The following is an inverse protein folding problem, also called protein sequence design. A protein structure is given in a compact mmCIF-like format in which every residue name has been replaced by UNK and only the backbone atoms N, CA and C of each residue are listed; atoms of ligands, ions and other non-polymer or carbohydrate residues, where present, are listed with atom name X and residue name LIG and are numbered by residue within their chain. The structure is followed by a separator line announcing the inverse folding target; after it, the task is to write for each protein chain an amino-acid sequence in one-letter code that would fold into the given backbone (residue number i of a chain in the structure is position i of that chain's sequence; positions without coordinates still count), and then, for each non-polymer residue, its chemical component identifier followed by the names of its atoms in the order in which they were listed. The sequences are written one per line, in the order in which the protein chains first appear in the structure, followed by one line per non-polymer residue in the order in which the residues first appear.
data_IF_368641257429
#
_entry.id   IF_368641257429
#
_cell.length_a   1.000
_cell.length_b   1.000
_cell.length_c   1.000
_cell.angle_alpha   90.00
_cell.angle_beta   90.00
_cell.angle_gamma   90.00
#
_symmetry.space_group_name_H-M   'P 1'
#
loop_
_entity.id
_entity.type
_entity.pdbx_description
1 polymer ?
#
# COMPACT_ATOMS: atom_id res chain seq x y z
N UNK A 1 2.15 -12.08 -12.17
CA UNK A 1 3.05 -11.97 -13.02
C UNK A 1 3.49 -11.09 -13.87
N UNK A 2 2.61 -9.62 -14.37
CA UNK A 2 2.49 -8.84 -15.41
C UNK A 2 3.71 -8.37 -14.80
N UNK A 3 3.76 -7.58 -13.53
CA UNK A 3 4.16 -7.03 -12.63
C UNK A 3 5.97 -7.17 -12.57
N UNK A 4 5.66 -8.72 -12.36
CA UNK A 4 7.23 -9.28 -12.57
C UNK A 4 7.88 -9.16 -13.84
N UNK A 5 6.71 -9.47 -14.92
CA UNK A 5 7.66 -8.77 -16.43
C UNK A 5 8.03 -7.87 -16.60
N UNK A 6 7.53 -6.66 -16.10
CA UNK A 6 7.83 -5.16 -16.34
C UNK A 6 9.27 -5.12 -15.40
N UNK A 7 9.48 -5.54 -14.32
CA UNK A 7 10.82 -5.94 -13.76
C UNK A 7 11.73 -6.76 -14.83
N UNK A 8 11.36 -7.01 -15.38
CA UNK A 8 12.68 -7.92 -16.20
C UNK A 8 12.71 -9.16 -15.80
N UNK A 9 12.03 -10.28 -14.84
CA UNK A 9 11.61 -11.15 -14.54
C UNK A 9 11.28 -12.33 -15.82
N UNK A 10 12.34 -13.18 -16.26
CA UNK A 10 12.38 -14.31 -16.91
C UNK A 10 11.54 -15.74 -16.82
N UNK A 11 12.14 -15.79 -15.32
CA UNK A 11 11.29 -17.20 -15.06
C UNK A 11 10.64 -16.86 -13.03
N UNK A 12 9.91 -17.61 -12.99
CA UNK A 12 9.10 -17.28 -11.44
C UNK A 12 8.69 -18.16 -10.91
N UNK A 13 9.38 -18.99 -9.63
CA UNK A 13 9.29 -19.82 -8.87
C UNK A 13 7.80 -19.90 -7.90
N UNK A 14 7.48 -21.41 -8.01
CA UNK A 14 5.87 -21.30 -7.55
C UNK A 14 5.73 -20.73 -5.71
N UNK A 15 6.95 -21.08 -4.95
CA UNK A 15 7.21 -20.42 -4.12
C UNK A 15 7.17 -19.15 -3.34
N UNK A 16 7.09 -18.23 -4.29
CA UNK A 16 7.46 -16.84 -4.51
C UNK A 16 5.70 -16.25 -4.67
N UNK A 17 5.09 -17.03 -5.12
CA UNK A 17 3.73 -16.39 -4.78
C UNK A 17 2.91 -15.80 -3.67
N UNK A 18 3.43 -17.12 -2.78
CA UNK A 18 2.71 -16.42 -1.36
C UNK A 18 3.83 -15.45 -0.33
N UNK A 19 4.75 -15.34 -0.72
CA UNK A 19 5.89 -14.51 -0.02
C UNK A 19 5.55 -12.95 -0.52
N UNK A 20 5.23 -12.90 -2.01
CA UNK A 20 4.91 -11.81 -2.61
C UNK A 20 3.40 -10.97 -2.14
N UNK A 21 2.61 -11.74 -2.23
CA UNK A 21 1.05 -12.18 -1.54
C UNK A 21 0.56 -11.22 0.20
N UNK A 22 1.85 -11.94 0.85
CA UNK A 22 1.98 -11.99 2.41
C UNK A 22 3.19 -10.15 2.23
N UNK A 23 3.80 -10.02 1.71
CA UNK A 23 5.04 -8.61 1.65
C UNK A 23 3.61 -7.71 1.05
N UNK A 24 2.84 -7.89 0.14
CA UNK A 24 1.69 -6.75 -0.61
C UNK A 24 0.50 -6.44 1.06
N UNK A 25 -0.07 -7.56 1.68
CA UNK A 25 -0.86 -7.25 2.59
C UNK A 25 -0.06 -6.42 3.60
N UNK A 26 0.62 -7.29 4.11
CA UNK A 26 1.68 -6.09 4.90
C UNK A 26 2.12 -4.71 4.74
N UNK A 27 2.28 -4.46 3.73
CA UNK A 27 2.32 -3.31 3.09
C UNK A 27 0.58 -2.10 3.24
N UNK A 28 -0.50 -2.90 2.77
CA UNK A 28 -1.42 -2.28 2.79
C UNK A 28 -1.82 -2.33 4.28
N UNK A 29 -1.73 -3.38 5.16
CA UNK A 29 -2.20 -3.28 6.58
C UNK A 29 -1.68 -2.32 7.33
N UNK A 30 -0.01 -1.56 6.90
CA UNK A 30 0.34 -0.78 7.48
C UNK A 30 -0.39 0.82 6.87
N UNK A 31 -0.28 0.97 5.99
CA UNK A 31 -0.58 2.09 4.92
C UNK A 31 -2.22 2.08 5.78
N UNK A 32 -3.31 1.59 5.80
CA UNK A 32 -4.56 1.37 6.49
C UNK A 32 -4.61 1.72 7.74
N UNK A 33 -4.04 1.44 8.33
CA UNK A 33 -3.62 1.28 10.34
C UNK A 33 -3.53 2.73 9.87
N UNK A 34 -2.60 3.82 9.36
CA UNK A 34 -2.39 5.39 9.18
C UNK A 34 -3.16 6.41 8.58
N UNK A 35 -4.20 5.19 7.88
CA UNK A 35 -5.50 6.08 6.97
C UNK A 35 -6.56 6.07 8.02
N UNK A 36 -6.77 5.11 9.12
CA UNK A 36 -7.53 4.75 10.36
C UNK A 36 -7.44 6.11 11.19
N UNK A 37 -6.36 5.82 11.82
CA UNK A 37 -5.94 7.44 12.98
C UNK A 37 -5.97 8.38 11.85
N UNK A 38 -5.92 8.50 10.82
CA UNK A 38 -6.00 10.17 10.51
C UNK A 38 -7.68 10.31 10.52
N UNK A 39 -8.45 9.27 10.22
CA UNK A 39 -10.26 9.40 9.67
C UNK A 39 -10.55 9.44 11.12
N UNK A 40 -10.01 8.51 12.15
CA UNK A 40 -10.65 9.11 13.44
C UNK A 40 -10.42 10.36 14.39
N UNK A 41 -8.84 10.74 13.91
CA UNK A 41 -8.76 12.39 14.29
C UNK A 41 -9.46 13.21 14.00
N UNK A 42 -10.32 12.90 12.68
CA UNK A 42 -11.23 13.96 12.06
C UNK A 42 -12.94 13.39 12.52
N UNK A 43 -13.26 12.55 13.34
CA UNK A 43 -14.30 12.05 13.59
C UNK A 43 -15.41 11.54 12.15
N UNK A 44 -14.93 10.81 11.51
CA UNK A 44 -15.57 10.70 10.37
C UNK A 44 -15.54 9.51 10.05
N UNK A 45 -16.41 8.89 9.16
CA UNK A 45 -16.65 6.71 9.14
C UNK A 45 -16.14 6.48 8.06
N UNK A 46 -15.73 7.46 7.18
CA UNK A 46 -15.31 7.38 5.38
C UNK A 46 -14.11 7.71 5.10
N UNK A 47 -12.57 6.86 4.68
CA UNK A 47 -11.82 7.33 4.30
C UNK A 47 -11.70 8.49 3.12
N UNK A 48 -10.90 9.25 3.02
CA UNK A 48 -10.91 9.96 2.07
C UNK A 48 -9.41 10.24 1.24
N UNK A 49 -9.29 10.47 0.11
CA UNK A 49 -8.04 10.76 -0.72
C UNK A 49 -7.16 10.77 0.27
N UNK A 50 -7.30 12.35 1.18
CA UNK A 50 -6.33 13.30 1.49
C UNK A 50 -5.56 12.34 2.71
N UNK A 51 -6.53 11.17 3.18
CA UNK A 51 -6.03 10.52 4.64
C UNK A 51 -4.99 9.29 4.05
N UNK A 52 -5.08 9.00 2.87
CA UNK A 52 -4.58 8.32 1.97
C UNK A 52 -2.95 8.79 1.65
N UNK A 53 -3.45 9.63 0.88
CA UNK A 53 -1.91 11.21 0.92
C UNK A 53 -1.02 11.53 2.48
N UNK A 54 -1.43 11.64 3.30
CA UNK A 54 -0.55 11.77 4.31
C UNK A 54 -0.34 10.51 5.29
N UNK A 55 -0.75 9.11 4.91
CA UNK A 55 -0.37 7.70 5.15
C UNK A 55 0.85 7.85 4.47
N UNK A 56 0.90 7.89 3.05
CA UNK A 56 1.67 8.02 2.24
C UNK A 56 3.29 8.91 2.62
N UNK A 57 2.70 10.36 2.72
CA UNK A 57 3.88 11.29 3.29
C UNK A 57 4.30 10.72 4.22
N UNK A 58 3.85 9.89 5.83
CA UNK A 58 4.16 9.91 6.74
C UNK A 58 4.88 8.81 6.85
N UNK A 59 4.77 7.49 5.79
CA UNK A 59 6.23 6.71 5.40
C UNK A 59 7.20 7.08 4.67
N UNK A 60 7.67 8.21 3.95
CA UNK A 60 8.30 9.27 3.10
C UNK A 60 8.12 8.21 1.82
N UNK A 61 6.62 7.99 0.99
CA UNK A 61 6.38 7.91 -0.04
C UNK A 61 5.51 8.28 -0.42
N UNK A 62 5.19 9.67 -0.39
CA UNK A 62 4.62 10.51 -0.83
C UNK A 62 4.05 10.29 -2.54
N UNK A 63 2.87 10.45 -2.57
CA UNK A 63 2.05 10.55 -4.36
C UNK A 63 1.52 11.86 -4.45
N UNK A 64 2.01 12.16 -6.23
CA UNK A 64 1.65 13.68 -6.83
C UNK A 64 0.63 13.47 -7.28
N UNK A 65 -0.49 14.34 -7.50
CA UNK A 65 -1.70 15.01 -8.89
C UNK A 65 -2.97 13.64 -8.18
N UNK A 66 -3.23 13.84 -6.84
CA UNK A 66 -4.58 13.09 -6.79
C UNK A 66 -5.38 13.93 -5.91
#
# INVERSE_FOLDING_TARGET
RRLARRGGVKRISAGIYDDVRAALKDRLTNILRDCITYVEHRHAKTVTVYDVLHALQRIGRPVWGF
#
